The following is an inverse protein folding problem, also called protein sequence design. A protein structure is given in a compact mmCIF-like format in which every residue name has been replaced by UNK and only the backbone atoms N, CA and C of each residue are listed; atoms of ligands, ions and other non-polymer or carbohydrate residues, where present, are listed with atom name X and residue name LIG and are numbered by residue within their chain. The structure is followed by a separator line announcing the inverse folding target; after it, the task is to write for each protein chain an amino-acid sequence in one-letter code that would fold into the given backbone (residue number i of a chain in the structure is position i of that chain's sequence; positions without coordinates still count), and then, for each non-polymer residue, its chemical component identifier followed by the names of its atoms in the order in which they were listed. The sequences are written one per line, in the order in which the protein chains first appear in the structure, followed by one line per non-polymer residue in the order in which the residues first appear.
data_IF_943505116266
#
_entry.id   IF_943505116266
#
_cell.length_a   1.000
_cell.length_b   1.000
_cell.length_c   1.000
_cell.angle_alpha   90.00
_cell.angle_beta   90.00
_cell.angle_gamma   90.00
#
_symmetry.space_group_name_H-M   'P 1'
#
loop_
_entity.id
_entity.type
_entity.pdbx_description
1 polymer ?
#
# COMPACT_ATOMS: atom_id res chain seq x y z
N UNK A 1 4.46 4.95 15.22
CA UNK A 1 4.03 3.85 14.34
C UNK A 1 5.18 4.19 13.15
N UNK A 2 5.66 2.64 12.77
CA UNK A 2 6.72 3.15 11.91
C UNK A 2 6.41 3.24 10.54
N UNK A 3 6.40 4.25 9.83
CA UNK A 3 5.99 4.79 8.37
C UNK A 3 6.94 3.99 7.48
N UNK A 4 7.45 2.92 7.66
CA UNK A 4 8.31 2.27 6.74
C UNK A 4 7.92 1.98 5.42
N UNK A 5 8.84 2.57 4.25
CA UNK A 5 8.49 2.12 3.12
C UNK A 5 8.58 0.98 2.32
N UNK A 6 7.76 0.09 2.94
CA UNK A 6 8.10 -1.19 2.37
C UNK A 6 6.84 -2.10 1.07
N UNK A 7 6.50 -0.76 0.53
CA UNK A 7 5.74 -1.18 -0.68
C UNK A 7 5.36 -0.19 -1.02
N UNK A 8 5.67 -0.34 -2.61
CA UNK A 8 4.52 0.59 -3.20
C UNK A 8 3.65 0.52 -4.78
N UNK A 9 2.95 1.54 -5.19
CA UNK A 9 2.47 1.19 -6.27
C UNK A 9 3.49 2.13 -7.85
N UNK A 10 3.84 1.59 -8.63
CA UNK A 10 4.84 1.98 -9.59
C UNK A 10 4.11 2.03 -11.05
N UNK A 11 3.95 3.30 -12.01
CA UNK A 11 2.89 3.07 -12.79
C UNK A 11 3.87 3.78 -14.03
N UNK A 12 4.17 3.58 -14.68
CA UNK A 12 4.68 3.95 -16.15
C UNK A 12 4.35 5.83 -16.43
N UNK A 13 5.08 6.72 -16.28
CA UNK A 13 4.67 8.12 -16.91
C UNK A 13 3.50 8.39 -18.12
N UNK A 14 4.01 7.17 -19.02
CA UNK A 14 3.14 7.17 -19.93
C UNK A 14 1.72 6.95 -20.09
N UNK A 15 1.42 5.77 -19.20
CA UNK A 15 0.11 5.71 -18.43
C UNK A 15 -0.76 6.48 -17.86
N UNK A 16 0.33 7.35 -16.98
CA UNK A 16 -0.63 8.67 -16.35
C UNK A 16 -0.84 9.68 -17.41
N UNK A 17 -0.21 9.93 -18.32
CA UNK A 17 -0.57 10.95 -19.53
C UNK A 17 -1.81 10.02 -20.16
N UNK A 18 -1.70 9.41 -21.00
CA UNK A 18 -2.79 8.51 -21.84
C UNK A 18 -3.66 7.67 -21.14
N UNK A 19 -3.84 7.01 -19.80
CA UNK A 19 -4.86 6.40 -19.34
C UNK A 19 -4.98 7.30 -17.45
N UNK A 20 -5.44 8.44 -17.26
CA UNK A 20 -5.46 8.74 -16.04
C UNK A 20 -7.05 7.75 -15.28
N UNK A 21 -7.92 7.58 -16.48
CA UNK A 21 -8.82 6.64 -15.60
C UNK A 21 -8.69 5.22 -15.40
N UNK A 22 -7.21 4.31 -15.93
CA UNK A 22 -7.04 3.50 -15.56
C UNK A 22 -6.02 3.55 -14.14
N UNK A 23 -5.84 4.50 -13.82
CA UNK A 23 -4.86 4.35 -12.52
C UNK A 23 -5.89 4.78 -11.80
N UNK A 24 -7.01 5.79 -11.67
CA UNK A 24 -8.19 6.03 -11.09
C UNK A 24 -8.88 4.26 -10.39
N UNK A 25 -9.32 3.89 -11.66
CA UNK A 25 -9.63 2.84 -11.47
C UNK A 25 -9.23 1.09 -10.48
N UNK A 26 -8.19 1.25 -11.11
CA UNK A 26 -6.85 0.75 -10.12
C UNK A 26 -7.17 1.12 -8.94
N UNK A 27 -6.77 2.47 -8.27
CA UNK A 27 -6.63 2.72 -7.04
C UNK A 27 -8.04 2.15 -6.19
N UNK A 28 -9.49 2.53 -6.78
CA UNK A 28 -10.49 2.29 -6.33
C UNK A 28 -10.27 0.84 -6.05
N UNK A 29 -10.25 -0.06 -6.72
CA UNK A 29 -10.23 -1.54 -6.88
C UNK A 29 -9.40 -1.98 -5.80
N UNK A 30 -7.81 -1.52 -5.18
CA UNK A 30 -7.35 -1.80 -4.61
C UNK A 30 -7.81 -1.80 -3.59
N UNK A 31 -8.36 -0.59 -3.10
CA UNK A 31 -8.74 0.44 -1.82
C UNK A 31 -9.49 -0.61 -1.16
N UNK A 32 -10.78 -1.22 -2.63
CA UNK A 32 -11.95 -2.01 -2.05
C UNK A 32 -11.27 -3.23 -1.52
N UNK A 33 -10.14 -4.12 -2.37
CA UNK A 33 -9.28 -5.08 -1.70
C UNK A 33 -8.86 -4.92 -0.25
N UNK A 34 -7.97 -3.88 -0.08
CA UNK A 34 -8.07 -4.00 1.21
C UNK A 34 -8.85 -3.62 2.61
N UNK A 35 -10.15 -2.98 1.98
CA UNK A 35 -11.13 -3.40 2.63
C UNK A 35 -11.70 -4.77 2.67
N UNK A 36 -11.94 -5.26 1.87
CA UNK A 36 -12.49 -6.79 1.76
C UNK A 36 -11.25 -7.45 2.52
N UNK A 37 -10.09 -7.46 2.70
CA UNK A 37 -9.22 -7.80 3.60
C UNK A 37 -9.30 -7.33 5.21
N UNK A 38 -9.34 -6.24 5.16
CA UNK A 38 -9.64 -5.23 6.67
C UNK A 38 -10.83 -6.39 7.38
N UNK A 39 -12.09 -5.85 6.69
CA UNK A 39 -13.03 -6.51 7.21
C UNK A 39 -13.57 -7.74 6.99
N UNK A 40 -13.56 -8.64 6.21
CA UNK A 40 -13.63 -10.02 6.34
C UNK A 40 -12.26 -10.84 5.70
N UNK A 41 -11.99 -10.65 6.64
CA UNK A 41 -10.49 -11.17 6.26
C UNK A 41 -10.19 -13.05 6.09
N UNK A 42 -11.02 -13.57 6.80
CA UNK A 42 -11.35 -15.31 6.44
C UNK A 42 -12.05 -15.60 4.97
N UNK A 43 -12.83 -14.67 4.54
CA UNK A 43 -13.48 -14.94 2.80
C UNK A 43 -12.44 -14.75 2.37
N UNK A 44 -11.60 -13.24 2.74
CA UNK A 44 -10.60 -13.05 1.69
C UNK A 44 -9.11 -13.85 1.79
N UNK A 45 -9.27 -14.55 3.18
CA UNK A 45 -8.07 -15.46 2.83
C UNK A 45 -7.87 -16.86 2.01
N UNK A 46 -9.83 -17.09 1.36
CA UNK A 46 -10.49 -18.02 1.16
C UNK A 46 -9.95 -18.11 -0.41
N UNK A 47 -10.53 -16.88 -0.72
CA UNK A 47 -9.95 -15.85 -2.13
C UNK A 47 -8.98 -16.28 -2.68
N UNK A 48 -8.14 -15.98 -2.21
CA UNK A 48 -6.05 -15.48 -1.94
C UNK A 48 -5.96 -17.16 -1.85
N UNK A 49 -5.95 -18.17 -1.13
CA UNK A 49 -5.33 -19.36 -1.11
C UNK A 49 -6.20 -20.03 -2.31
N UNK A 50 -7.59 -19.98 -2.71
CA UNK A 50 -7.59 -20.30 -4.20
C UNK A 50 -7.05 -19.97 -5.49
N UNK A 51 -6.23 -18.51 -5.32
CA UNK A 51 -5.63 -17.93 -6.99
C UNK A 51 -4.34 -18.53 -6.43
N UNK A 52 -3.69 -19.10 -5.15
CA UNK A 52 -2.62 -19.69 -5.05
C UNK A 52 -2.03 -21.13 -4.95
N UNK A 53 -1.09 -21.54 -5.71
CA UNK A 53 -0.75 -23.09 -5.80
C UNK A 53 -0.16 -23.04 -4.48
N UNK A 54 -0.80 -24.15 -3.27
CA UNK A 54 -0.14 -24.96 -2.23
C UNK A 54 0.12 -23.70 -1.07
N UNK A 55 -1.25 -23.25 -1.04
CA UNK A 55 -0.41 -22.05 0.23
C UNK A 55 -1.86 -22.45 0.86
N UNK A 56 -2.22 -22.51 2.19
CA UNK A 56 -2.98 -22.72 3.48
C UNK A 56 -3.85 -21.93 3.64
N UNK A 57 -5.38 -21.77 3.64
CA UNK A 57 -6.49 -20.62 4.37
C UNK A 57 -5.81 -19.89 5.55
N UNK A 58 -5.50 -20.97 6.54
CA UNK A 58 -5.11 -20.75 7.72
C UNK A 58 -3.86 -20.10 7.83
N UNK A 59 -2.69 -19.90 6.59
CA UNK A 59 -1.32 -19.33 6.43
C UNK A 59 -1.90 -18.05 5.90
N UNK A 60 -2.53 -18.20 5.04
CA UNK A 60 -3.11 -16.26 4.35
C UNK A 60 -3.72 -15.80 5.84
N UNK A 61 -4.46 -16.03 5.97
CA UNK A 61 -5.15 -15.71 8.11
C UNK A 61 -4.17 -15.32 8.91
N UNK A 62 -3.62 -15.50 9.48
CA UNK A 62 -2.46 -15.34 10.15
C UNK A 62 -1.51 -14.23 9.03
N UNK A 63 -1.24 -14.51 8.01
CA UNK A 63 -0.36 -13.45 7.52
C UNK A 63 -1.33 -12.29 7.34
N UNK A 64 -2.30 -11.73 7.03
CA UNK A 64 -3.23 -10.90 7.39
C UNK A 64 -2.95 -9.97 8.66
N UNK A 65 -3.18 -10.64 9.58
CA UNK A 65 -2.90 -10.69 11.27
C UNK A 65 -1.89 -9.61 11.08
N UNK A 66 -0.68 -10.01 10.57
CA UNK A 66 0.75 -9.23 11.07
C UNK A 66 0.71 -7.82 10.44
N UNK A 67 0.11 -7.72 9.30
CA UNK A 67 0.09 -6.38 8.31
C UNK A 67 -1.32 -5.84 8.30
N UNK A 68 -2.51 -5.82 8.85
CA UNK A 68 -3.67 -5.33 8.49
C UNK A 68 -3.70 -4.24 8.21
N UNK A 69 -2.61 -3.32 7.64
CA UNK A 69 -2.67 -2.06 7.53
C UNK A 69 -2.77 -1.88 5.66
N UNK A 70 -2.73 -2.51 5.04
CA UNK A 70 -2.49 -2.32 3.70
C UNK A 70 -3.55 -1.08 3.19
N UNK A 71 -2.76 -0.25 2.93
CA UNK A 71 -3.63 1.04 2.44
C UNK A 71 -2.51 2.04 1.12
N UNK A 72 -3.57 2.49 0.29
CA UNK A 72 -2.46 3.38 -1.04
C UNK A 72 -2.21 4.24 -0.35
N UNK A 73 -2.69 5.62 0.93
CA UNK A 73 -2.77 6.89 0.77
C UNK A 73 -1.39 6.60 1.67
N UNK A 74 -0.70 7.83 0.56
CA UNK A 74 0.66 8.34 1.32
C UNK A 74 0.41 9.83 2.37
N UNK A 75 0.53 9.16 3.61
CA UNK A 75 0.21 10.05 4.66
C UNK A 75 1.87 11.10 4.36
N UNK A 76 2.38 12.25 5.05
CA UNK A 76 3.41 12.86 5.17
C UNK A 76 4.65 12.21 5.49
N UNK A 77 4.38 11.54 6.68
CA UNK A 77 5.30 10.84 7.21
C UNK A 77 6.08 9.55 6.75
N UNK A 78 5.23 9.06 6.05
CA UNK A 78 5.39 8.24 5.07
C UNK A 78 6.35 8.74 3.75
N UNK A 79 6.03 9.71 3.40
CA UNK A 79 6.86 10.92 2.16
C UNK A 79 8.09 11.35 2.74
N UNK A 80 8.02 11.59 4.07
CA UNK A 80 9.00 12.14 4.20
C UNK A 80 10.15 10.83 4.68
N UNK A 81 9.75 9.50 5.73
CA UNK A 81 10.26 8.61 5.43
C UNK A 81 11.33 8.14 4.57
N UNK A 82 9.99 7.86 3.46
CA UNK A 82 11.08 7.82 1.89
C UNK A 82 12.17 8.46 1.50
N UNK A 83 11.88 9.66 1.68
CA UNK A 83 12.99 10.89 1.62
C UNK A 83 14.19 11.12 2.45
N UNK A 84 13.84 10.77 3.73
CA UNK A 84 15.19 10.82 4.93
C UNK A 84 16.22 9.45 3.89
N UNK A 85 16.10 8.30 2.92
CA UNK A 85 16.45 6.91 2.63
C UNK A 85 17.69 8.10 1.26
N UNK A 86 16.67 8.91 0.89
CA UNK A 86 17.77 9.42 -0.58
C UNK A 86 19.21 9.55 -0.50
N UNK A 87 19.80 11.06 0.89
CA UNK A 87 21.13 10.82 0.85
C UNK A 87 21.78 9.96 1.37
N UNK A 88 21.51 8.87 2.09
CA UNK A 88 22.05 7.53 2.38
C UNK A 88 22.43 6.48 0.96
N UNK A 89 21.31 6.75 0.09
CA UNK A 89 21.55 5.95 -1.38
C UNK A 89 22.27 7.34 -2.24
N UNK A 90 22.47 8.14 -2.16
CA UNK A 90 23.59 8.94 -2.75
C UNK A 90 24.79 8.64 -2.43
N UNK A 91 24.70 8.76 -1.16
CA UNK A 91 26.23 8.65 -0.29
C UNK A 91 26.63 6.96 -0.65
N UNK A 92 25.95 6.02 -0.80
CA UNK A 92 26.30 4.78 -1.00
C UNK A 92 26.32 4.72 -2.84
N UNK A 93 26.45 5.85 -3.72
CA UNK A 93 26.70 5.53 -5.22
C UNK A 93 25.32 5.14 -6.08
N UNK A 94 24.63 4.76 -4.95
CA UNK A 94 23.14 3.84 -5.98
C UNK A 94 22.55 5.23 -6.59
N UNK A 95 22.58 6.48 -6.40
CA UNK A 95 22.04 7.43 -7.53
C UNK A 95 23.21 8.66 -8.32
N UNK A 96 23.11 8.11 -9.51
CA UNK A 96 23.85 9.07 -10.33
C UNK A 96 23.42 10.32 -10.29
N UNK A 97 21.90 10.68 -9.78
CA UNK A 97 21.76 12.27 -9.99
C UNK A 97 20.81 12.18 -8.49
N UNK A 98 20.89 14.02 -7.94
CA UNK A 98 20.10 14.16 -6.74
C UNK A 98 18.20 13.94 -7.54
N UNK A 99 17.52 13.18 -6.62
CA UNK A 99 16.28 12.88 -6.61
C UNK A 99 15.71 13.88 -5.84
N UNK A 100 14.52 14.43 -6.55
CA UNK A 100 13.39 15.09 -5.46
C UNK A 100 12.27 14.05 -5.38
N UNK A 101 11.03 15.18 -4.45
CA UNK A 101 9.89 14.50 -4.16
C UNK A 101 8.87 14.08 -4.81
N UNK A 102 8.77 14.92 -6.32
CA UNK A 102 8.30 15.19 -7.74
C UNK A 102 8.90 13.92 -8.57
N UNK A 103 9.94 13.41 -8.23
CA UNK A 103 10.76 12.57 -9.03
C UNK A 103 10.15 10.83 -8.29
N UNK A 104 9.34 10.96 -7.26
CA UNK A 104 8.83 9.89 -6.81
C UNK A 104 7.59 9.33 -6.97
N UNK A 105 7.20 10.67 -6.20
CA UNK A 105 5.51 10.70 -5.95
C UNK A 105 4.18 11.50 -7.00
N UNK A 106 3.69 10.71 -7.35
CA UNK A 106 2.64 11.27 -8.24
C UNK A 106 1.05 11.10 -7.17
N UNK A 107 0.60 12.36 -6.64
CA UNK A 107 0.07 12.49 -4.99
C UNK A 107 -1.63 12.45 -5.63
N UNK A 108 -2.25 12.69 -7.33
CA UNK A 108 -3.38 13.40 -7.63
C UNK A 108 -4.17 12.57 -7.27
N UNK A 109 -3.77 11.42 -7.95
CA UNK A 109 -4.69 10.25 -8.19
C UNK A 109 -4.99 9.32 -6.82
N UNK A 110 -4.34 9.10 -6.47
CA UNK A 110 -4.78 8.76 -4.80
C UNK A 110 -5.42 9.81 -4.02
N UNK A 111 -4.87 11.30 -3.67
CA UNK A 111 -5.81 12.19 -3.16
C UNK A 111 -7.25 12.47 -3.63
N UNK A 112 -7.42 12.03 -4.71
CA UNK A 112 -8.56 12.04 -5.50
C UNK A 112 -10.01 10.87 -5.15
N UNK A 113 -9.28 9.36 -5.21
CA UNK A 113 -9.46 8.37 -4.78
C UNK A 113 -10.15 8.31 -3.56
N UNK A 114 -8.66 8.16 -2.70
CA UNK A 114 -9.00 8.07 -1.17
C UNK A 114 -8.38 9.60 -0.69
N UNK A 115 -9.44 10.76 -0.18
CA UNK A 115 -9.89 11.35 0.11
C UNK A 115 -9.74 11.51 2.33
N UNK A 116 -9.83 10.32 2.25
CA UNK A 116 -10.64 10.03 3.97
C UNK A 116 -8.41 9.79 4.44
N UNK A 117 -9.05 10.15 5.80
CA UNK A 117 -7.68 10.03 6.76
C UNK A 117 -6.86 8.56 6.28
N UNK A 118 -5.68 8.14 6.33
CA UNK A 118 -5.00 7.14 6.12
C UNK A 118 -5.02 5.82 7.24
N UNK A 119 -5.25 4.65 6.92
CA UNK A 119 -5.51 3.58 7.59
C UNK A 119 -4.73 3.06 8.66
N UNK A 120 -3.19 4.00 8.64
CA UNK A 120 -1.72 3.44 9.30
C UNK A 120 -2.53 3.55 10.93
N UNK A 121 -3.25 4.07 11.24
CA UNK A 121 -3.57 4.36 12.55
C UNK A 121 -5.02 3.75 13.41
N UNK A 122 -5.32 3.13 12.17
CA UNK A 122 -6.66 2.40 13.11
C UNK A 122 -6.25 1.60 13.74
N UNK A 123 -7.15 0.84 14.88
CA UNK A 123 -6.87 -0.12 15.79
C UNK A 123 -7.05 -1.50 14.82
N UNK A 124 -5.96 -2.05 14.76
CA UNK A 124 -6.38 -3.32 14.66
C UNK A 124 -6.75 -3.92 15.60
N UNK A 125 -7.96 -3.99 15.22
CA UNK A 125 -9.55 -4.80 15.26
C UNK A 125 -8.95 -5.86 15.36
N UNK A 126 -8.19 -6.81 16.49
CA UNK A 126 -8.57 -8.08 16.70
C UNK A 126 -9.91 -8.70 16.90
N UNK A 127 -10.67 -9.34 15.77
CA UNK A 127 -11.48 -10.11 15.61
C UNK A 127 -11.38 -11.33 15.93
N UNK A 128 -10.74 -11.59 17.51
CA UNK A 128 -10.21 -12.99 17.44
C UNK A 128 -10.50 -13.31 19.30
N UNK A 129 -10.93 -12.71 20.11
CA UNK A 129 -11.47 -12.23 21.52
C UNK A 129 -12.52 -12.24 21.36
N UNK A 130 -13.66 -13.74 21.33
CA UNK A 130 -15.05 -13.91 21.68
C UNK A 130 -15.36 -15.17 20.79
N UNK A 131 -14.63 -16.59 21.67
CA UNK A 131 -15.68 -17.46 21.64
C UNK A 131 -14.92 -18.75 22.32
#
# INVERSE_FOLDING_TARGET
MSYNPSYGIVVREELINKKPDLINDFLIAHEAASNFIRNQPLEAAEVTAGQMRNIDVDFVLETFQISPKYCASLPEEYIKSTLDFLPVLEKLGYLEKKIKREDIFELEFIQEVHPEPSHYDLPSDTAGSKN
#
